data_IF_732307258075
#
_entry.id   IF_732307258075
#
_cell.length_a   1.000
_cell.length_b   1.000
_cell.length_c   1.000
_cell.angle_alpha   90.00
_cell.angle_beta   90.00
_cell.angle_gamma   90.00
#
_symmetry.space_group_name_H-M   'P 1'
#
loop_
_entity.id
_entity.type
_entity.pdbx_description
1 polymer ?
#
# COMPACT_ATOMS: atom_id res chain seq x y z
N UNK A 1 6.65 23.88 16.92
CA UNK A 1 7.33 23.06 15.88
C UNK A 1 7.69 21.29 16.09
N UNK A 2 6.43 20.98 16.18
CA UNK A 2 6.21 19.56 16.49
C UNK A 2 5.18 18.96 15.08
N UNK A 3 5.70 18.49 13.82
CA UNK A 3 5.00 17.65 12.98
C UNK A 3 5.59 16.34 12.68
N UNK A 4 5.69 15.31 14.11
CA UNK A 4 6.52 14.66 14.01
C UNK A 4 5.53 13.64 14.29
N UNK A 5 4.99 12.60 13.30
CA UNK A 5 4.14 11.86 14.25
C UNK A 5 3.44 10.55 12.76
N UNK A 6 3.98 10.67 11.87
CA UNK A 6 3.41 9.74 10.85
C UNK A 6 4.42 8.33 10.43
N UNK A 7 5.24 8.62 10.64
CA UNK A 7 6.17 7.69 10.22
C UNK A 7 6.60 6.46 10.80
N UNK A 8 5.89 6.06 12.06
CA UNK A 8 5.79 5.00 13.44
C UNK A 8 4.51 4.21 12.40
N UNK A 9 4.06 4.82 11.83
CA UNK A 9 2.46 3.85 11.70
C UNK A 9 2.98 3.23 9.86
N UNK A 10 4.29 3.54 9.18
CA UNK A 10 3.85 3.14 7.97
C UNK A 10 4.44 1.61 8.05
N UNK A 11 3.88 0.91 7.40
CA UNK A 11 3.54 -1.02 6.83
C UNK A 11 3.88 -0.49 5.68
N UNK A 12 4.98 -1.73 5.40
CA UNK A 12 5.23 -2.28 3.78
C UNK A 12 4.33 -3.47 3.95
N UNK A 13 3.02 -3.23 2.73
CA UNK A 13 2.44 -4.48 2.27
C UNK A 13 3.06 -4.83 1.34
N UNK A 14 3.23 -6.43 0.87
CA UNK A 14 3.53 -6.82 -0.23
C UNK A 14 2.36 -7.56 -1.11
N UNK A 15 2.21 -6.82 -2.07
CA UNK A 15 0.75 -7.62 -2.33
C UNK A 15 1.09 -8.79 -3.78
N UNK A 16 0.89 -9.91 -3.39
CA UNK A 16 1.42 -11.00 -4.29
C UNK A 16 0.25 -11.10 -5.20
N UNK A 17 0.19 -11.21 -6.80
CA UNK A 17 -0.55 -11.56 -7.47
C UNK A 17 -1.13 -13.06 -7.50
N UNK A 18 -2.40 -13.16 -7.28
CA UNK A 18 -3.04 -14.83 -7.40
C UNK A 18 -2.66 -16.19 -8.24
N UNK A 19 -1.81 -15.54 -9.20
CA UNK A 19 -1.51 -16.26 -10.48
C UNK A 19 0.00 -15.87 -10.66
N UNK A 20 1.05 -15.38 -9.42
CA UNK A 20 2.04 -14.71 -10.20
C UNK A 20 2.08 -14.13 -11.53
N UNK A 21 1.28 -13.40 -12.13
CA UNK A 21 1.06 -13.22 -13.31
C UNK A 21 1.84 -11.92 -13.49
N UNK A 22 1.89 -10.87 -11.96
CA UNK A 22 2.53 -10.14 -11.93
C UNK A 22 3.71 -9.59 -10.60
N UNK A 23 4.94 -9.54 -10.91
CA UNK A 23 5.81 -9.59 -10.04
C UNK A 23 5.37 -8.57 -8.06
N UNK A 24 5.59 -9.26 -7.38
CA UNK A 24 5.16 -9.04 -5.94
C UNK A 24 5.80 -7.35 -5.69
N UNK A 25 4.56 -6.84 -5.71
CA UNK A 25 4.70 -5.10 -5.23
C UNK A 25 4.52 -4.86 -4.43
N UNK A 26 5.33 -4.59 -3.74
CA UNK A 26 6.00 -3.16 -2.37
C UNK A 26 5.74 -2.07 -2.48
N UNK A 27 4.24 -1.85 -1.38
CA UNK A 27 3.44 -0.68 -1.46
C UNK A 27 3.92 -0.53 0.05
N UNK A 28 4.49 0.80 0.55
CA UNK A 28 4.46 2.06 1.73
C UNK A 28 3.47 2.26 1.66
N UNK A 29 2.44 2.56 3.44
CA UNK A 29 1.01 2.18 3.18
C UNK A 29 1.04 2.78 4.95
N UNK A 30 0.29 3.54 5.48
CA UNK A 30 0.15 3.71 6.85
C UNK A 30 -0.75 2.89 7.39
N UNK A 31 -0.89 2.64 8.75
CA UNK A 31 -1.42 1.30 9.55
C UNK A 31 -2.82 2.29 10.04
N UNK A 32 -3.05 3.51 10.09
CA UNK A 32 -4.29 4.38 10.16
C UNK A 32 -5.05 4.62 8.52
N UNK A 33 -4.49 3.45 7.76
CA UNK A 33 -6.00 3.67 6.36
C UNK A 33 -6.52 2.39 6.51
N UNK A 34 -7.98 2.98 6.52
CA UNK A 34 -9.07 2.18 5.93
C UNK A 34 -8.60 1.14 4.55
N UNK A 35 -9.22 0.00 4.62
CA UNK A 35 -8.96 -0.79 3.38
C UNK A 35 -9.77 -0.16 2.16
N UNK A 36 -10.43 1.08 2.01
CA UNK A 36 -11.49 1.45 0.65
C UNK A 36 -9.80 2.23 0.60
N UNK A 37 -9.17 2.96 1.29
CA UNK A 37 -7.94 4.29 1.34
C UNK A 37 -6.84 3.46 0.50
N UNK A 38 -6.31 2.27 1.41
CA UNK A 38 -5.15 1.23 0.82
C UNK A 38 -5.56 0.79 -0.82
N UNK A 39 -6.80 0.32 -1.13
CA UNK A 39 -7.37 -0.21 -2.69
C UNK A 39 -7.26 0.76 -3.38
N UNK A 40 -7.91 2.14 -2.88
CA UNK A 40 -7.17 3.15 -4.07
C UNK A 40 -5.56 3.78 -4.25
N UNK A 41 -5.07 3.71 -3.00
CA UNK A 41 -3.76 4.21 -3.25
C UNK A 41 -3.04 2.38 -4.32
N UNK A 42 -3.47 1.01 -3.93
CA UNK A 42 -3.52 0.36 -4.76
C UNK A 42 -3.62 0.34 -5.72
N UNK A 43 -4.61 0.77 -6.07
CA UNK A 43 -5.51 1.35 -7.81
C UNK A 43 -4.34 2.20 -8.49
N UNK A 44 -4.07 3.11 -8.14
CA UNK A 44 -3.49 4.36 -8.23
C UNK A 44 -1.35 3.62 -8.63
N UNK A 45 -0.94 2.89 -7.60
CA UNK A 45 0.06 1.79 -7.92
C UNK A 45 0.32 1.32 -8.70
N UNK A 46 -0.81 0.09 -8.56
CA UNK A 46 -0.55 -1.46 -8.74
C UNK A 46 -1.30 -0.72 -10.80
N UNK A 47 -0.08 -1.02 -11.81
CA UNK A 47 -0.66 -0.93 -13.05
C UNK A 47 -1.46 -1.32 -13.71
N UNK A 48 -2.26 -2.81 -13.36
CA UNK A 48 -2.68 -3.13 -13.80
C UNK A 48 -3.74 -3.77 -13.76
N UNK A 49 -4.41 -2.72 -12.54
CA UNK A 49 -5.84 -2.47 -12.11
C UNK A 49 -6.61 -3.95 -11.60
N UNK A 50 -6.30 -5.21 -10.71
CA UNK A 50 -7.13 -6.13 -10.90
C UNK A 50 -8.72 -6.26 -10.83
#
# INVERSE_FOLDING_TARGET
MEEMGDTDKMITLLVKAPDQQINDHIVECQRDWSVGRLKDHLEAVYPTKP
#
